data_IF_878954334304
#
_entry.id   IF_878954334304
#
_cell.length_a   1.000
_cell.length_b   1.000
_cell.length_c   1.000
_cell.angle_alpha   90.00
_cell.angle_beta   90.00
_cell.angle_gamma   90.00
#
_symmetry.space_group_name_H-M   'P 1'
#
loop_
_entity.id
_entity.type
_entity.pdbx_description
1 polymer ?
#
# COMPACT_ATOMS: atom_id res chain seq x y z
N UNK A 1 -68.23 16.43 -47.90
CA UNK A 1 -67.00 15.69 -47.32
C UNK A 1 -67.18 16.26 -45.68
N UNK A 2 -66.99 14.59 -45.01
CA UNK A 2 -67.77 14.84 -43.32
C UNK A 2 -67.06 15.65 -42.55
N UNK A 3 -66.83 16.60 -41.63
CA UNK A 3 -66.60 17.32 -40.81
C UNK A 3 -65.42 16.17 -39.44
N UNK A 4 -65.82 14.95 -40.19
CA UNK A 4 -64.83 13.44 -39.24
C UNK A 4 -63.84 12.91 -39.25
N UNK A 5 -63.26 13.93 -40.53
CA UNK A 5 -62.16 13.58 -41.50
C UNK A 5 -61.14 14.03 -40.92
N UNK A 6 -61.48 15.39 -40.88
CA UNK A 6 -60.11 16.53 -40.00
C UNK A 6 -59.93 16.53 -38.91
N UNK A 7 -60.84 16.13 -38.08
CA UNK A 7 -60.61 15.79 -36.81
C UNK A 7 -59.96 14.63 -36.45
N UNK A 8 -59.90 13.21 -37.66
CA UNK A 8 -58.28 12.01 -37.41
C UNK A 8 -57.86 12.62 -37.47
N UNK A 9 -57.73 13.50 -38.73
CA UNK A 9 -56.07 13.80 -39.00
C UNK A 9 -55.19 14.71 -37.63
N UNK A 10 -56.22 15.24 -37.40
CA UNK A 10 -55.26 16.10 -36.57
C UNK A 10 -54.91 15.11 -34.76
N UNK A 11 -56.09 14.72 -34.53
CA UNK A 11 -55.36 13.28 -33.58
C UNK A 11 -54.65 12.46 -34.07
N UNK A 12 -53.94 12.18 -35.11
CA UNK A 12 -53.02 11.30 -36.01
C UNK A 12 -52.10 12.16 -35.94
N UNK A 13 -51.89 13.55 -36.13
CA UNK A 13 -50.55 14.08 -35.88
C UNK A 13 -50.28 14.57 -34.36
N UNK A 14 -51.53 14.63 -33.90
CA UNK A 14 -50.92 15.41 -32.44
C UNK A 14 -50.36 14.18 -31.87
N UNK A 15 -50.57 12.98 -31.85
CA UNK A 15 -49.97 11.62 -31.07
C UNK A 15 -48.80 11.15 -31.49
N UNK A 16 -48.31 11.78 -32.98
CA UNK A 16 -46.98 11.11 -33.02
C UNK A 16 -46.03 12.00 -32.84
N UNK A 17 -45.91 13.09 -32.10
CA UNK A 17 -45.01 14.58 -31.22
C UNK A 17 -44.76 13.60 -29.59
N UNK A 18 -45.38 12.64 -29.24
CA UNK A 18 -44.58 12.57 -28.04
C UNK A 18 -44.64 11.15 -27.74
N UNK A 19 -43.72 10.40 -28.13
CA UNK A 19 -42.75 9.33 -28.26
C UNK A 19 -41.77 9.79 -27.56
N UNK A 20 -41.78 9.47 -26.15
CA UNK A 20 -40.34 9.34 -25.34
C UNK A 20 -39.25 8.41 -26.19
N UNK A 21 -38.13 9.06 -26.93
CA UNK A 21 -37.25 8.44 -27.37
C UNK A 21 -36.10 8.32 -25.80
N UNK A 22 -36.88 6.89 -25.90
CA UNK A 22 -36.16 6.32 -24.73
C UNK A 22 -34.24 6.06 -25.04
N UNK A 23 -34.09 6.93 -24.85
CA UNK A 23 -32.40 6.62 -25.41
C UNK A 23 -32.11 5.71 -24.06
N UNK A 24 -32.09 4.30 -24.43
CA UNK A 24 -31.16 3.84 -23.32
C UNK A 24 -29.96 4.19 -23.70
N UNK A 25 -29.07 4.92 -22.36
CA UNK A 25 -28.11 4.78 -22.33
C UNK A 25 -27.08 3.51 -22.13
N UNK A 26 -26.54 2.85 -23.60
CA UNK A 26 -26.45 1.37 -23.53
C UNK A 26 -24.61 2.10 -22.87
N UNK A 27 -24.73 1.55 -21.66
CA UNK A 27 -23.61 1.92 -21.00
C UNK A 27 -22.14 1.42 -21.68
N UNK A 28 -21.13 2.13 -21.62
CA UNK A 28 -20.12 2.05 -22.52
C UNK A 28 -19.74 0.36 -21.84
N UNK A 29 -19.31 -0.24 -22.45
CA UNK A 29 -18.41 -1.70 -22.66
C UNK A 29 -17.36 -1.45 -22.28
N UNK A 30 -16.66 -1.25 -21.15
CA UNK A 30 -15.45 -1.52 -20.46
C UNK A 30 -14.90 -2.43 -20.08
N UNK A 31 -13.51 -2.83 -20.45
CA UNK A 31 -12.56 -3.71 -19.77
C UNK A 31 -11.61 -2.77 -18.49
N UNK A 32 -11.89 -3.37 -17.13
CA UNK A 32 -10.84 -2.73 -16.25
C UNK A 32 -10.19 -3.81 -15.88
N UNK A 33 -8.52 -3.84 -15.47
CA UNK A 33 -7.49 -4.26 -14.89
C UNK A 33 -7.21 -3.79 -13.74
N UNK A 34 -7.47 -4.09 -12.83
CA UNK A 34 -6.09 -3.85 -11.25
C UNK A 34 -5.24 -4.78 -11.00
N UNK A 35 -4.20 -4.58 -10.05
CA UNK A 35 -2.76 -4.75 -9.98
C UNK A 35 -3.16 -4.76 -8.68
N UNK A 36 -3.23 -5.80 -7.65
CA UNK A 36 -3.28 -5.58 -6.37
C UNK A 36 -2.11 -6.23 -5.34
N UNK A 37 -1.58 -5.07 -4.81
CA UNK A 37 -0.20 -5.76 -3.78
C UNK A 37 -0.93 -6.48 -2.99
N UNK A 38 0.22 -8.16 -2.13
CA UNK A 38 -0.04 -9.07 -1.53
C UNK A 38 -0.08 -8.11 0.23
N UNK A 39 0.38 -7.67 0.32
CA UNK A 39 0.49 -7.08 1.63
C UNK A 39 -1.04 -5.87 1.47
N UNK A 40 -1.55 -5.95 3.00
CA UNK A 40 -2.15 -5.02 3.39
C UNK A 40 -1.75 -3.47 3.36
N UNK A 41 -2.69 -2.58 3.06
CA UNK A 41 -2.61 -0.88 3.21
C UNK A 41 -1.23 -0.94 4.21
N UNK A 42 -0.50 0.11 3.46
CA UNK A 42 0.51 1.20 4.70
C UNK A 42 -0.02 2.53 5.08
N UNK A 43 0.69 3.05 5.82
CA UNK A 43 0.08 4.54 6.32
C UNK A 43 1.20 5.32 5.17
N UNK A 44 0.67 6.19 5.04
CA UNK A 44 0.63 6.95 3.97
C UNK A 44 1.90 8.08 5.07
N UNK A 45 1.38 8.33 6.35
CA UNK A 45 2.77 8.89 6.85
C UNK A 45 4.68 8.54 7.28
N UNK A 46 3.52 7.09 7.03
CA UNK A 46 5.27 6.36 7.50
C UNK A 46 5.78 5.77 6.12
N UNK A 47 4.77 5.83 4.71
CA UNK A 47 5.54 6.11 3.61
C UNK A 47 6.43 7.40 3.08
N UNK A 48 5.64 8.72 3.55
CA UNK A 48 6.01 9.84 3.35
C UNK A 48 7.80 10.26 4.35
N UNK A 49 7.79 9.04 5.83
CA UNK A 49 8.92 9.18 6.49
C UNK A 49 9.99 8.48 5.88
N UNK A 50 9.80 6.98 5.27
CA UNK A 50 10.25 6.86 4.27
C UNK A 50 11.18 7.40 3.25
N UNK A 51 10.64 8.27 2.20
CA UNK A 51 10.97 9.43 1.64
C UNK A 51 11.50 10.58 1.79
N UNK A 52 11.22 10.77 2.86
CA UNK A 52 12.60 11.68 3.45
C UNK A 52 13.73 11.24 3.99
N UNK A 53 13.47 9.82 4.53
CA UNK A 53 15.00 9.16 4.79
C UNK A 53 15.74 9.22 3.77
N UNK A 54 15.18 8.87 2.60
CA UNK A 54 16.59 8.75 1.31
C UNK A 54 16.92 9.98 0.81
N UNK A 55 15.85 11.38 1.14
CA UNK A 55 16.58 12.69 1.14
C UNK A 55 17.39 13.29 1.99
N UNK A 56 17.59 12.53 3.55
CA UNK A 56 18.30 12.17 4.38
C UNK A 56 18.04 11.95 5.73
N UNK A 57 18.75 11.17 6.48
CA UNK A 57 18.22 10.65 7.99
C UNK A 57 18.21 11.92 9.06
N UNK A 58 18.21 12.68 8.42
CA UNK A 58 18.54 14.29 9.63
C UNK A 58 16.78 14.55 9.19
N UNK A 59 16.51 14.73 7.85
CA UNK A 59 15.33 15.38 7.34
C UNK A 59 13.99 14.20 8.05
N UNK A 60 14.89 13.30 8.09
CA UNK A 60 13.73 12.05 9.10
C UNK A 60 13.55 12.69 9.90
N UNK A 61 14.67 12.39 10.75
CA UNK A 61 14.40 12.58 12.19
C UNK A 61 14.05 14.07 12.31
N UNK A 62 14.07 15.02 11.94
CA UNK A 62 13.30 16.59 12.02
C UNK A 62 11.71 16.33 11.51
N UNK A 63 11.47 15.67 10.64
CA UNK A 63 9.97 15.17 10.26
C UNK A 63 9.35 14.67 11.86
N UNK A 64 9.86 13.56 12.09
CA UNK A 64 9.70 12.78 12.86
C UNK A 64 9.72 13.61 14.29
N UNK A 65 10.37 14.33 14.66
CA UNK A 65 10.03 15.91 15.95
C UNK A 65 9.03 16.24 15.64
N UNK A 66 8.02 16.56 14.06
CA UNK A 66 7.71 17.55 13.79
C UNK A 66 6.26 17.03 13.92
N UNK A 67 5.96 15.53 13.75
CA UNK A 67 4.88 15.13 13.93
C UNK A 67 4.79 14.15 15.14
N UNK A 68 5.54 14.01 16.14
CA UNK A 68 4.79 14.15 17.55
C UNK A 68 4.34 14.80 18.27
N UNK A 69 4.34 16.18 17.94
CA UNK A 69 3.52 17.53 18.12
C UNK A 69 2.24 17.21 17.65
N UNK A 70 2.00 16.01 16.68
CA UNK A 70 0.45 16.51 16.20
C UNK A 70 0.43 14.64 15.88
N UNK A 71 -0.84 14.90 17.13
CA UNK A 71 -1.86 13.34 16.88
C UNK A 71 -2.69 13.48 15.97
N UNK A 72 -1.91 12.96 14.70
CA UNK A 72 -2.99 12.71 13.56
C UNK A 72 -3.90 11.52 13.69
N UNK A 73 -4.24 11.34 15.12
CA UNK A 73 -4.98 10.44 15.86
C UNK A 73 -6.67 10.28 15.21
N UNK A 74 -6.81 11.59 14.83
CA UNK A 74 -8.28 11.80 14.52
C UNK A 74 -8.83 12.09 12.98
N UNK A 75 -7.92 12.45 12.11
CA UNK A 75 -8.33 13.20 11.26
C UNK A 75 -8.88 12.05 10.00
N UNK A 76 -9.36 12.72 9.52
CA UNK A 76 -10.04 11.71 7.64
C UNK A 76 -9.16 11.42 6.77
N UNK A 77 -8.84 10.50 6.57
CA UNK A 77 -7.63 10.12 5.69
C UNK A 77 -7.55 11.45 4.03
N UNK A 78 -8.59 12.14 3.84
CA UNK A 78 -8.10 13.08 2.91
C UNK A 78 -7.73 14.23 3.74
N UNK A 79 -8.09 14.63 4.76
CA UNK A 79 -7.66 15.96 5.88
C UNK A 79 -5.80 14.94 6.38
N UNK A 80 -5.65 13.96 6.12
CA UNK A 80 -4.29 13.31 6.73
C UNK A 80 -3.32 13.72 5.63
N UNK A 81 -4.10 13.54 4.34
CA UNK A 81 -3.16 13.80 3.58
C UNK A 81 -2.54 14.82 3.24
N UNK A 82 -3.80 16.16 2.98
CA UNK A 82 -3.36 17.55 3.14
C UNK A 82 -2.43 18.18 4.21
N UNK A 83 -2.49 17.23 5.64
CA UNK A 83 -1.79 17.88 6.10
C UNK A 83 -0.50 17.35 6.24
N UNK A 84 -0.49 16.06 6.20
CA UNK A 84 1.15 15.02 6.08
C UNK A 84 1.77 16.31 4.84
N UNK A 85 1.15 16.50 3.30
CA UNK A 85 1.92 17.16 2.51
C UNK A 85 2.53 18.68 3.25
N UNK A 86 1.51 19.17 3.82
CA UNK A 86 1.98 20.62 4.60
C UNK A 86 3.28 20.17 5.43
N UNK A 87 2.83 18.94 6.12
CA UNK A 87 4.22 19.12 7.23
C UNK A 87 5.13 19.18 6.27
N UNK A 88 5.40 18.37 5.62
CA UNK A 88 6.42 17.71 4.78
C UNK A 88 7.39 18.90 3.58
N UNK A 89 6.42 19.78 3.67
CA UNK A 89 6.69 20.46 2.90
C UNK A 89 7.78 21.66 3.06
N UNK A 90 7.84 21.83 4.65
CA UNK A 90 8.96 22.42 5.64
C UNK A 90 10.31 21.97 5.15
N UNK A 91 10.39 20.60 5.17
CA UNK A 91 11.68 20.05 4.65
C UNK A 91 11.75 19.78 3.33
N UNK A 92 11.26 20.16 2.74
CA UNK A 92 11.23 19.57 0.88
C UNK A 92 11.14 20.90 0.01
N UNK A 93 12.01 20.53 -1.34
CA UNK A 93 11.83 22.20 -2.03
C UNK A 93 10.37 21.68 -2.60
N UNK A 94 9.81 22.70 -3.75
CA UNK A 94 8.59 22.58 -4.35
C UNK A 94 9.14 21.29 -5.67
N UNK A 95 9.99 21.01 -5.78
CA UNK A 95 10.74 19.82 -7.10
C UNK A 95 10.10 18.56 -5.84
N UNK A 96 10.84 18.20 -4.58
CA UNK A 96 10.79 17.23 -4.11
C UNK A 96 9.52 17.20 -3.36
N UNK A 97 8.57 18.15 -3.07
CA UNK A 97 7.31 18.02 -2.74
C UNK A 97 6.28 17.18 -3.68
N UNK A 98 6.45 17.66 -4.79
CA UNK A 98 5.99 17.40 -6.02
C UNK A 98 6.28 15.77 -6.36
N UNK A 99 7.58 15.64 -5.97
CA UNK A 99 8.00 13.85 -6.22
C UNK A 99 7.17 12.95 -5.07
N UNK A 100 7.01 13.40 -3.72
CA UNK A 100 6.87 13.33 -2.63
C UNK A 100 5.26 12.55 -2.85
N UNK A 101 4.45 13.73 -3.92
CA UNK A 101 3.16 13.07 -3.93
C UNK A 101 3.25 12.47 -4.99
N UNK A 102 4.10 12.24 -5.90
CA UNK A 102 3.96 11.35 -7.14
C UNK A 102 4.63 10.35 -6.65
N UNK A 103 5.40 9.96 -5.49
CA UNK A 103 6.03 8.42 -4.88
C UNK A 103 4.67 8.09 -4.23
N UNK A 104 4.03 8.86 -3.51
CA UNK A 104 2.64 8.69 -2.44
C UNK A 104 1.52 8.20 -3.19
N UNK A 105 1.56 8.51 -4.91
CA UNK A 105 0.20 8.32 -5.52
C UNK A 105 0.25 7.14 -6.03
N UNK A 106 2.13 6.64 -6.54
CA UNK A 106 2.40 5.48 -6.87
C UNK A 106 2.89 4.24 -5.84
N UNK A 107 2.88 5.11 -4.45
CA UNK A 107 3.18 3.93 -3.57
C UNK A 107 4.29 3.35 -3.44
N UNK A 108 5.31 3.90 -3.82
CA UNK A 108 6.67 3.39 -3.67
C UNK A 108 7.69 2.74 -2.81
N UNK A 109 6.92 3.80 -1.58
CA UNK A 109 7.59 3.03 -0.38
C UNK A 109 6.82 1.64 0.72
N UNK A 110 5.61 1.88 0.09
CA UNK A 110 4.91 0.74 0.52
C UNK A 110 5.59 -0.45 1.10
N UNK A 111 6.50 -0.83 0.16
CA UNK A 111 7.52 -2.26 0.36
C UNK A 111 8.33 -2.20 1.44
N UNK A 112 8.62 -0.81 1.65
CA UNK A 112 9.73 -0.60 2.64
C UNK A 112 8.88 -0.84 4.10
N UNK A 113 7.57 -0.10 4.56
CA UNK A 113 7.66 -0.30 5.30
C UNK A 113 6.30 -1.41 5.46
N UNK A 114 6.26 -2.93 4.83
CA UNK A 114 5.58 -3.72 5.03
C UNK A 114 6.88 -4.40 5.46
N UNK A 115 8.36 -4.37 4.53
CA UNK A 115 9.23 -5.08 5.14
C UNK A 115 9.64 -4.66 6.84
N UNK A 116 9.86 -3.76 7.35
CA UNK A 116 9.33 -3.45 8.60
C UNK A 116 8.43 -3.88 9.28
N UNK A 117 7.34 -4.24 9.03
CA UNK A 117 6.30 -5.06 9.41
C UNK A 117 6.92 -6.54 9.39
N UNK A 118 7.19 -7.20 8.67
CA UNK A 118 7.80 -8.39 8.51
C UNK A 118 8.97 -8.76 9.77
N UNK A 119 9.64 -7.77 9.74
CA UNK A 119 10.97 -7.65 10.95
C UNK A 119 10.22 -7.43 12.22
N UNK A 120 9.39 -6.88 12.23
CA UNK A 120 8.57 -6.83 13.73
C UNK A 120 7.40 -8.68 13.96
N UNK A 121 7.31 -8.66 12.90
CA UNK A 121 6.39 -10.20 13.14
C UNK A 121 7.29 -11.61 13.10
N UNK A 122 9.21 -11.44 13.25
CA UNK A 122 9.94 -12.34 13.28
C UNK A 122 10.29 -11.73 15.11
N UNK A 123 10.22 -10.88 15.63
CA UNK A 123 10.54 -10.52 16.86
C UNK A 123 9.71 -10.94 17.43
N UNK A 124 8.33 -11.44 17.48
CA UNK A 124 7.45 -11.99 18.10
C UNK A 124 6.88 -10.44 18.92
N UNK A 125 6.14 -9.58 18.00
CA UNK A 125 5.64 -8.95 19.63
C UNK A 125 4.66 -8.81 20.31
N UNK A 126 4.65 -8.33 21.55
CA UNK A 126 4.15 -8.83 22.81
C UNK A 126 2.66 -8.45 22.61
N UNK A 127 1.87 -9.27 23.13
CA UNK A 127 0.37 -8.97 22.66
C UNK A 127 -0.23 -7.75 23.04
N UNK A 128 -0.68 -6.62 21.98
CA UNK A 128 -1.85 -6.14 22.66
C UNK A 128 -0.93 -4.29 22.89
N UNK A 129 0.48 -4.15 22.33
CA UNK A 129 1.05 -3.67 22.21
C UNK A 129 0.94 -2.57 20.93
N UNK A 130 1.44 -1.22 21.19
CA UNK A 130 1.29 -0.29 20.15
C UNK A 130 2.37 -0.41 19.50
N UNK A 131 3.73 0.18 20.78
CA UNK A 131 4.79 0.29 20.28
C UNK A 131 5.80 -0.77 21.56
N UNK A 132 6.75 -1.14 21.03
CA UNK A 132 7.28 -2.19 21.75
C UNK A 132 9.37 -1.87 21.44
N UNK A 133 10.09 -1.87 22.75
CA UNK A 133 11.38 -2.31 22.16
C UNK A 133 11.68 -3.41 22.69
N UNK A 134 13.23 -3.48 21.39
CA UNK A 134 13.86 -4.83 21.66
C UNK A 134 15.02 -4.41 21.80
N UNK A 135 15.79 -4.75 22.97
CA UNK A 135 17.01 -4.90 23.48
C UNK A 135 17.84 -6.19 23.33
N UNK A 136 18.75 -6.67 22.38
CA UNK A 136 19.53 -7.73 22.36
C UNK A 136 18.62 -8.58 22.66
N UNK A 137 17.31 -9.02 22.04
CA UNK A 137 16.71 -10.10 21.64
C UNK A 137 15.53 -10.34 23.06
N UNK A 138 15.31 -9.38 23.64
CA UNK A 138 14.33 -9.07 24.81
C UNK A 138 13.74 -7.83 24.17
N UNK A 139 12.26 -8.02 24.30
CA UNK A 139 11.18 -7.23 24.08
C UNK A 139 10.49 -6.78 25.34
N UNK A 140 10.14 -5.13 25.09
CA UNK A 140 9.16 -4.76 26.29
C UNK A 140 7.84 -3.74 25.84
N UNK A 141 6.64 -3.67 26.18
CA UNK A 141 6.22 -2.39 25.57
C UNK A 141 6.12 -1.61 26.82
N UNK A 142 6.37 -1.65 27.65
CA UNK A 142 6.72 -0.87 29.20
C UNK A 142 7.92 0.13 29.19
N UNK A 143 7.83 1.47 29.23
CA UNK A 143 9.08 2.31 29.14
C UNK A 143 9.67 2.16 30.55
N UNK A 144 9.43 2.02 31.93
CA UNK A 144 10.06 1.58 33.04
C UNK A 144 10.63 0.43 33.17
N UNK A 145 10.42 -0.99 32.06
CA UNK A 145 11.08 -1.88 32.17
C UNK A 145 12.35 -1.75 31.14
N UNK A 146 12.42 -0.41 30.47
CA UNK A 146 13.52 -0.50 29.48
C UNK A 146 15.12 -0.11 30.55
N UNK A 147 15.06 0.39 31.94
CA UNK A 147 16.02 0.48 32.40
C UNK A 147 16.71 -0.79 32.56
N UNK A 148 15.64 -2.17 32.98
CA UNK A 148 15.96 -3.54 33.85
C UNK A 148 17.07 -4.38 32.36
N UNK A 149 16.31 -3.51 31.55
CA UNK A 149 16.57 -4.77 29.75
C UNK A 149 18.16 -4.24 29.54
N UNK A 150 18.30 -2.92 29.92
CA UNK A 150 19.80 -2.01 29.34
C UNK A 150 20.81 -2.76 30.39
N UNK A 151 20.77 -3.01 31.64
CA UNK A 151 21.54 -3.44 32.52
C UNK A 151 21.61 -5.23 32.17
N UNK A 152 20.97 -6.11 31.31
CA UNK A 152 21.21 -7.35 30.70
C UNK A 152 21.56 -7.47 29.79
N UNK A 153 21.95 -6.18 28.80
CA UNK A 153 21.97 -6.14 27.38
C UNK A 153 23.37 -6.93 27.20
N UNK A 154 24.58 -6.22 28.37
CA UNK A 154 25.66 -6.94 27.59
C UNK A 154 25.75 -8.38 27.67
N UNK A 155 24.73 -9.23 28.29
CA UNK A 155 24.95 -10.97 28.14
C UNK A 155 25.08 -11.46 27.05
N UNK A 156 23.92 -10.76 26.12
CA UNK A 156 23.25 -11.11 25.33
C UNK A 156 23.90 -10.59 23.90
N UNK A 157 23.84 -11.51 22.37
CA UNK A 157 24.39 -10.49 21.33
C UNK A 157 23.79 -9.41 20.66
N UNK A 158 24.84 -9.00 20.13
CA UNK A 158 24.02 -7.10 19.74
C UNK A 158 23.38 -7.77 18.48
N UNK A 159 22.27 -6.68 18.29
CA UNK A 159 21.48 -7.26 16.73
C UNK A 159 22.19 -6.64 15.70
N UNK A 160 21.26 -7.49 14.80
CA UNK A 160 21.57 -7.29 13.42
C UNK A 160 20.66 -5.90 12.98
N UNK A 161 21.73 -4.42 12.48
CA UNK A 161 21.56 -3.12 11.62
C UNK A 161 21.11 -3.54 10.61
N UNK A 162 20.24 -3.26 9.72
CA UNK A 162 19.74 -3.36 8.03
C UNK A 162 20.46 -1.96 7.71
N UNK A 163 20.41 -1.86 6.53
CA UNK A 163 21.08 -0.55 6.01
C UNK A 163 19.46 0.47 5.64
N UNK A 164 18.12 -0.08 6.40
CA UNK A 164 17.16 0.68 6.10
C UNK A 164 16.83 1.13 7.41
N UNK A 165 17.60 0.56 8.48
CA UNK A 165 17.22 1.27 9.85
C UNK A 165 17.68 2.17 10.10
N UNK A 166 16.65 2.88 10.31
CA UNK A 166 16.81 4.41 10.94
C UNK A 166 17.71 4.90 12.36
N UNK A 167 18.99 5.17 12.09
CA UNK A 167 19.75 5.40 13.56
C UNK A 167 19.28 7.10 13.97
N UNK A 168 19.07 7.01 15.31
CA UNK A 168 18.92 8.22 16.20
C UNK A 168 20.35 9.25 16.11
N UNK A 169 20.62 10.22 15.84
CA UNK A 169 21.49 11.15 15.65
C UNK A 169 22.02 11.14 17.41
N UNK A 170 23.04 10.54 17.59
CA UNK A 170 23.66 10.42 19.36
C UNK A 170 25.49 10.29 19.24
N UNK A 171 25.37 10.31 20.64
CA UNK A 171 27.20 10.43 20.61
C UNK A 171 27.92 8.93 20.56
N UNK A 172 28.48 8.59 19.67
CA UNK A 172 29.51 7.36 19.36
C UNK A 172 28.65 6.34 19.14
N UNK A 173 29.27 5.22 19.48
CA UNK A 173 28.72 3.86 18.95
C UNK A 173 29.07 3.09 20.65
N UNK A 174 27.91 2.75 21.66
CA UNK A 174 27.96 2.44 22.49
C UNK A 174 27.52 0.91 22.38
N UNK A 175 28.13 0.19 23.47
CA UNK A 175 27.62 -1.59 22.59
C UNK A 175 26.23 -2.12 22.52
N UNK A 176 25.48 -1.00 23.25
CA UNK A 176 24.17 -1.25 23.57
C UNK A 176 23.10 -0.74 22.35
N UNK A 177 22.31 -1.82 21.80
CA UNK A 177 21.58 -1.49 20.83
C UNK A 177 20.23 -1.49 21.53
N UNK A 178 19.13 -0.36 20.77
CA UNK A 178 17.61 -0.33 21.00
C UNK A 178 16.78 -0.28 19.86
N UNK A 179 16.10 -1.58 19.37
CA UNK A 179 15.32 -1.41 18.90
C UNK A 179 13.98 -0.79 18.88
N UNK A 180 13.29 0.21 18.56
CA UNK A 180 12.18 0.50 18.59
C UNK A 180 11.30 0.09 17.50
N UNK A 181 10.21 -0.09 17.54
CA UNK A 181 9.17 -0.70 16.59
C UNK A 181 7.47 0.19 17.02
N UNK A 182 7.71 0.87 16.45
CA UNK A 182 6.23 1.78 16.52
C UNK A 182 6.03 2.67 15.30
N UNK A 183 4.44 3.07 15.50
CA UNK A 183 3.67 3.66 14.65
C UNK A 183 3.96 5.75 15.14
N UNK A 184 4.86 6.14 14.19
CA UNK A 184 5.31 7.74 14.32
C UNK A 184 3.67 8.30 14.37
N UNK A 185 3.79 9.52 15.30
CA UNK A 185 2.45 10.14 15.41
C UNK A 185 1.71 9.65 16.81
N UNK A 186 1.96 8.44 17.15
CA UNK A 186 1.47 7.68 18.26
C UNK A 186 1.67 8.36 19.87
N UNK A 187 1.05 8.68 20.56
CA UNK A 187 0.96 8.87 22.38
C UNK A 187 2.31 7.34 22.70
N UNK A 188 2.12 6.31 22.37
CA UNK A 188 3.17 5.00 22.51
C UNK A 188 4.14 5.51 22.09
N UNK A 189 4.55 5.70 21.02
CA UNK A 189 5.59 6.33 19.75
C UNK A 189 6.58 7.45 20.69
N UNK A 190 5.56 8.47 21.20
CA UNK A 190 6.15 9.59 22.29
C UNK A 190 7.04 9.41 23.00
N UNK A 191 6.41 8.22 24.29
CA UNK A 191 7.08 8.10 25.26
C UNK A 191 8.26 7.68 25.49
N UNK A 192 8.46 6.38 24.62
CA UNK A 192 9.72 5.66 24.05
C UNK A 192 10.78 6.75 23.94
N UNK A 193 9.91 7.10 22.48
CA UNK A 193 11.48 8.78 21.65
C UNK A 193 11.69 9.33 22.57
N UNK A 194 11.32 10.31 23.57
CA UNK A 194 11.71 11.00 24.58
C UNK A 194 12.55 10.34 25.62
N UNK A 195 12.29 8.94 25.87
CA UNK A 195 13.40 8.48 26.34
C UNK A 195 14.58 7.86 26.53
N UNK A 196 14.03 7.24 25.04
CA UNK A 196 15.85 6.66 24.20
C UNK A 196 16.46 7.81 23.28
N UNK A 197 16.10 9.10 23.13
CA UNK A 197 16.64 10.13 22.50
C UNK A 197 17.56 10.86 23.48
N UNK A 198 17.06 10.77 24.46
CA UNK A 198 17.95 11.25 25.44
C UNK A 198 18.97 10.41 25.98
N UNK A 199 19.14 8.51 25.99
CA UNK A 199 19.93 8.24 26.57
C UNK A 199 20.99 8.07 24.94
N UNK A 200 20.15 8.06 24.03
CA UNK A 200 21.45 8.16 22.51
C UNK A 200 22.03 9.57 22.89
N UNK A 201 21.85 10.56 23.21
CA UNK A 201 22.34 11.83 22.86
C UNK A 201 23.02 12.07 23.89
N UNK A 202 23.18 10.95 25.38
CA UNK A 202 23.96 11.01 26.47
C UNK A 202 24.98 10.13 26.02
N UNK A 203 25.26 9.20 25.06
CA UNK A 203 26.23 8.33 24.54
C UNK A 203 25.56 6.73 25.12
N UNK A 204 24.94 6.79 25.93
CA UNK A 204 24.79 5.45 26.51
C UNK A 204 24.40 4.14 25.66
N UNK A 205 23.41 4.36 24.53
CA UNK A 205 22.82 3.21 23.61
C UNK A 205 22.73 4.34 22.62
N UNK A 206 22.84 2.89 21.15
CA UNK A 206 22.29 3.32 19.76
C UNK A 206 20.72 2.93 19.44
N UNK A 207 20.52 4.29 19.23
CA UNK A 207 18.73 4.20 19.40
C UNK A 207 18.24 3.80 18.28
N UNK A 208 17.36 3.51 17.53
CA UNK A 208 16.87 2.79 15.67
C UNK A 208 15.73 2.60 15.92
N UNK A 209 15.13 3.12 14.92
CA UNK A 209 13.53 3.35 14.47
C UNK A 209 13.38 2.12 13.26
N UNK A 210 12.34 1.15 14.04
CA UNK A 210 11.93 0.57 12.78
C UNK A 210 9.92 1.09 12.93
N UNK A 211 9.32 0.90 11.72
CA UNK A 211 8.08 1.07 11.11
C UNK A 211 7.14 -0.03 11.98
N UNK A 212 6.35 0.41 12.97
CA UNK A 212 5.32 -0.64 13.44
C UNK A 212 4.13 0.12 13.68
N UNK A 213 2.92 -0.78 12.96
CA UNK A 213 2.01 -0.93 13.34
C UNK A 213 0.59 -1.56 13.77
N UNK A 214 0.36 -1.35 14.91
CA UNK A 214 -0.90 -2.44 15.70
C UNK A 214 -1.92 -2.71 14.94
N UNK A 215 -1.73 -4.55 14.46
CA UNK A 215 -2.59 -4.92 13.64
C UNK A 215 -3.69 -5.47 14.86
N UNK A 216 -4.93 -4.49 14.52
CA UNK A 216 -5.76 -5.19 15.36
C UNK A 216 -6.62 -6.26 14.82
N UNK A 217 -6.86 -7.25 15.15
CA UNK A 217 -6.89 -8.72 14.84
C UNK A 217 -8.63 -8.69 14.12
N UNK A 218 -9.78 -7.58 14.77
CA UNK A 218 -10.52 -7.35 14.49
C UNK A 218 -10.77 -6.44 12.80
N UNK A 219 -9.69 -5.94 12.54
CA UNK A 219 -10.49 -5.14 11.31
C UNK A 219 -9.78 -5.56 9.71
N UNK A 220 -10.78 -5.46 8.50
CA UNK A 220 -10.41 -6.67 7.19
C UNK A 220 -8.87 -5.95 6.72
N UNK A 221 -7.96 -6.47 6.33
CA UNK A 221 -7.08 -6.51 5.83
C UNK A 221 -7.27 -6.08 4.57
N UNK A 222 -7.35 -4.47 3.97
CA UNK A 222 -7.44 -3.63 3.07
C UNK A 222 -6.58 -3.44 2.34
N UNK A 223 -6.42 -4.29 0.68
CA UNK A 223 -5.15 -3.99 -0.01
C UNK A 223 -5.31 -3.08 -0.85
N UNK A 224 -4.36 -2.54 -1.28
CA UNK A 224 -4.40 -1.36 -2.03
C UNK A 224 -3.91 -1.68 -3.78
N UNK A 225 -4.58 -1.18 -4.67
CA UNK A 225 -3.99 -1.60 -6.15
C UNK A 225 -2.69 -0.86 -6.02
N UNK A 226 -2.03 -0.96 -6.86
CA UNK A 226 -0.46 -1.01 -7.46
C UNK A 226 -0.77 -0.10 -8.67
N UNK A 227 0.50 0.90 -9.00
CA UNK A 227 0.31 1.74 -9.99
C UNK A 227 1.85 2.48 -10.03
N UNK A 228 2.25 2.78 -11.50
CA UNK A 228 1.55 2.07 -12.98
C UNK A 228 2.14 0.92 -12.88
N UNK A 229 0.88 0.16 -13.80
CA UNK A 229 1.10 -1.38 -14.50
C UNK A 229 0.48 -0.72 -16.31
N UNK A 230 0.84 -1.40 -16.69
CA UNK A 230 0.04 -1.61 -18.45
C UNK A 230 -0.38 -2.96 -18.51
N UNK A 231 -1.41 -3.53 -19.02
CA UNK A 231 -1.88 -4.49 -19.38
C UNK A 231 -1.84 -4.47 -21.31
N UNK A 232 -1.92 -5.71 -21.72
CA UNK A 232 -2.13 -6.27 -22.99
C UNK A 232 -3.68 -6.94 -23.24
N UNK A 233 -4.46 -6.31 -24.30
CA UNK A 233 -5.50 -7.44 -24.60
C UNK A 233 -5.34 -7.81 -26.26
N UNK A 234 -5.45 -9.24 -25.90
CA UNK A 234 -5.01 -9.82 -27.58
C UNK A 234 -6.34 -10.61 -27.57
N UNK A 235 -7.01 -10.58 -29.24
CA UNK A 235 -7.97 -11.35 -29.70
C UNK A 235 -7.68 -12.81 -30.24
N UNK A 236 -7.99 -13.66 -29.77
CA UNK A 236 -7.26 -15.18 -30.23
C UNK A 236 -8.99 -15.60 -30.72
N UNK A 237 -8.98 -15.68 -31.73
CA UNK A 237 -10.00 -16.50 -32.91
C UNK A 237 -9.96 -18.19 -32.66
N UNK A 238 -10.60 -19.26 -32.58
CA UNK A 238 -10.09 -20.64 -32.61
C UNK A 238 -9.23 -21.15 -33.56
N UNK A 239 -8.88 -20.21 -34.69
CA UNK A 239 -8.72 -20.66 -36.20
C UNK A 239 -7.33 -20.12 -36.45
N UNK A 240 -6.99 -19.44 -35.62
CA UNK A 240 -5.65 -18.35 -36.13
C UNK A 240 -4.63 -18.25 -34.69
N UNK A 241 -3.91 -18.57 -34.45
CA UNK A 241 -2.61 -18.78 -33.51
C UNK A 241 -2.95 -17.63 -32.60
N UNK A 242 -2.79 -17.37 -31.99
CA UNK A 242 -2.78 -16.27 -31.03
C UNK A 242 -0.94 -16.07 -31.24
N UNK A 243 -1.30 -14.92 -31.62
CA UNK A 243 0.31 -14.72 -31.65
C UNK A 243 0.43 -13.53 -29.89
N UNK A 244 0.92 -14.20 -29.25
CA UNK A 244 1.65 -13.62 -27.97
C UNK A 244 2.43 -12.55 -28.19
N UNK A 245 1.66 -11.31 -27.59
CA UNK A 245 2.56 -10.24 -28.11
C UNK A 245 4.54 -10.55 -27.51
N UNK A 246 5.20 -10.64 -28.29
CA UNK A 246 6.39 -10.12 -28.30
C UNK A 246 7.06 -9.54 -27.14
N UNK A 247 6.81 -9.80 -25.57
CA UNK A 247 6.80 -8.37 -24.91
C UNK A 247 9.04 -8.63 -25.11
N UNK A 248 9.30 -7.64 -26.14
CA UNK A 248 10.73 -7.27 -25.92
C UNK A 248 10.56 -7.09 -24.18
N UNK A 249 11.59 -7.88 -23.91
CA UNK A 249 12.20 -7.57 -22.53
C UNK A 249 12.37 -5.89 -22.06
N UNK A 250 11.34 -5.36 -21.73
CA UNK A 250 12.20 -4.40 -21.32
C UNK A 250 12.32 -4.34 -19.65
N UNK A 251 13.55 -4.78 -19.93
CA UNK A 251 14.23 -4.42 -18.53
C UNK A 251 13.80 -2.99 -17.80
N UNK A 252 12.77 -3.13 -17.62
CA UNK A 252 12.88 -1.46 -16.69
C UNK A 252 13.82 -1.55 -15.09
N UNK A 253 14.90 -1.38 -15.59
CA UNK A 253 15.79 -1.11 -14.25
C UNK A 253 14.88 -0.20 -13.24
N UNK A 254 13.81 -1.30 -12.40
CA UNK A 254 13.80 -0.92 -11.36
C UNK A 254 15.35 -0.31 -10.53
N UNK A 255 15.57 1.27 -10.27
CA UNK A 255 16.80 1.22 -9.54
C UNK A 255 16.60 0.08 -8.43
N UNK A 256 17.60 -0.29 -8.33
CA UNK A 256 18.02 -1.62 -7.01
C UNK A 256 17.84 -1.50 -5.83
N UNK A 257 16.32 -1.44 -5.56
CA UNK A 257 15.68 -1.59 -4.05
C UNK A 257 16.00 -3.34 -3.85
N UNK A 258 17.07 -3.97 -3.37
CA UNK A 258 17.53 -5.03 -3.76
C UNK A 258 16.69 -5.32 -2.17
N UNK A 259 15.44 -5.42 -2.09
CA UNK A 259 14.50 -5.79 -0.49
C UNK A 259 15.11 -7.21 -0.33
N UNK A 260 15.64 -7.58 1.04
CA UNK A 260 16.17 -9.05 0.86
C UNK A 260 14.70 -9.81 1.41
N UNK A 261 13.24 -9.76 1.22
CA UNK A 261 12.19 -10.31 1.34
C UNK A 261 11.62 -10.37 -0.35
N UNK A 262 10.79 -11.71 -0.31
CA UNK A 262 10.02 -12.13 -1.65
C UNK A 262 8.59 -11.45 -1.56
N UNK A 263 8.45 -10.10 -2.34
CA UNK A 263 7.33 -9.67 -2.41
C UNK A 263 6.99 -10.77 -3.37
N UNK A 264 4.95 -10.47 -3.37
CA UNK A 264 4.66 -11.17 -3.99
C UNK A 264 3.51 -10.00 -4.86
N UNK A 265 2.86 -10.82 -5.74
CA UNK A 265 1.51 -9.47 -6.34
C UNK A 265 0.56 -9.96 -6.99
N UNK A 266 -0.63 -9.74 -7.07
CA UNK A 266 -1.98 -10.45 -7.29
C UNK A 266 -2.55 -9.95 -8.42
N UNK A 267 -2.39 -10.22 -9.33
CA UNK A 267 -3.68 -9.80 -10.30
C UNK A 267 -5.33 -9.76 -10.44
N UNK A 268 -5.91 -8.92 -10.78
CA UNK A 268 -7.47 -9.05 -10.61
C UNK A 268 -7.76 -8.40 -11.88
N UNK A 269 -8.95 -9.14 -12.46
CA UNK A 269 -9.52 -8.88 -14.04
C UNK A 269 -11.00 -8.96 -13.57
N UNK A 270 -11.97 -7.75 -13.79
CA UNK A 270 -13.08 -7.88 -13.44
C UNK A 270 -14.01 -7.89 -14.80
N UNK A 271 -14.31 -8.79 -15.57
CA UNK A 271 -15.14 -8.66 -17.41
C UNK A 271 -16.63 -8.31 -17.07
N UNK A 272 -17.31 -7.40 -17.67
CA UNK A 272 -18.51 -7.28 -18.06
C UNK A 272 -18.64 -7.87 -19.17
N UNK A 273 -19.18 -9.34 -19.16
CA UNK A 273 -19.95 -9.76 -19.92
C UNK A 273 -21.62 -9.84 -20.01
N UNK A 274 -22.21 -9.73 -21.73
CA UNK A 274 -23.36 -10.22 -21.96
C UNK A 274 -23.92 -11.18 -22.14
N UNK A 275 -24.22 -12.12 -21.90
CA UNK A 275 -25.11 -13.81 -22.46
C UNK A 275 -25.90 -13.28 -23.39
N UNK A 276 -25.99 -12.82 -24.99
CA UNK A 276 -27.37 -12.87 -25.64
C UNK A 276 -28.29 -14.24 -25.72
N UNK A 277 -28.75 -14.88 -24.81
CA UNK A 277 -29.59 -15.71 -24.96
C UNK A 277 -30.52 -15.17 -26.08
N UNK A 278 -30.96 -15.54 -26.78
CA UNK A 278 -32.53 -15.41 -27.63
C UNK A 278 -33.92 -15.54 -27.02
N UNK A 279 -33.50 -15.22 -25.18
CA UNK A 279 -35.04 -14.88 -24.86
C UNK A 279 -34.40 -13.66 -24.07
N UNK A 280 -35.40 -12.35 -23.97
CA UNK A 280 -35.95 -11.59 -23.03
C UNK A 280 -35.59 -11.56 -21.65
N UNK A 281 -33.73 -11.81 -21.44
CA UNK A 281 -33.40 -11.27 -19.88
C UNK A 281 -31.63 -11.04 -19.97
N UNK A 282 -31.56 -9.99 -20.47
CA UNK A 282 -29.73 -9.47 -20.27
C UNK A 282 -29.43 -9.36 -18.69
N UNK A 283 -28.63 -10.76 -18.28
CA UNK A 283 -28.04 -10.24 -17.34
C UNK A 283 -26.64 -10.20 -17.50
N UNK A 284 -26.26 -9.04 -16.33
CA UNK A 284 -25.12 -8.61 -16.33
C UNK A 284 -23.74 -9.61 -15.81
N UNK A 285 -23.52 -10.39 -16.35
CA UNK A 285 -22.27 -11.42 -15.26
C UNK A 285 -20.64 -10.72 -15.14
N UNK A 286 -20.48 -10.96 -13.83
CA UNK A 286 -19.30 -10.17 -13.72
C UNK A 286 -18.13 -11.38 -13.47
N UNK A 287 -17.30 -11.57 -14.14
CA UNK A 287 -16.59 -13.17 -14.09
C UNK A 287 -15.36 -11.93 -13.59
N UNK A 288 -14.34 -12.99 -12.95
CA UNK A 288 -13.20 -12.38 -12.11
C UNK A 288 -12.15 -13.38 -12.42
N UNK A 289 -10.62 -13.07 -13.02
CA UNK A 289 -9.97 -13.46 -12.78
C UNK A 289 -9.00 -13.22 -12.19
N UNK A 290 -8.02 -14.40 -11.54
CA UNK A 290 -7.23 -13.79 -10.62
C UNK A 290 -5.85 -14.38 -10.82
N UNK A 291 -4.68 -13.58 -10.84
CA UNK A 291 -3.13 -14.49 -11.47
C UNK A 291 -2.42 -13.85 -10.10
N UNK A 292 -2.11 -15.18 -9.63
CA UNK A 292 -0.94 -15.43 -8.92
C UNK A 292 0.19 -15.45 -9.26
N UNK A 293 1.36 -14.79 -9.21
CA UNK A 293 2.83 -14.83 -9.44
C UNK A 293 3.57 -15.65 -8.38
N UNK A 294 3.98 -17.09 -8.08
CA UNK A 294 5.10 -17.54 -7.45
C UNK A 294 6.06 -17.27 -7.91
N UNK A 295 6.99 -16.90 -7.11
CA UNK A 295 8.72 -16.60 -7.50
C UNK A 295 9.24 -18.02 -6.84
N UNK A 296 9.80 -18.83 -7.72
CA UNK A 296 10.41 -20.10 -6.99
C UNK A 296 11.97 -20.09 -6.94
N UNK A 297 12.52 -19.76 -6.43
CA UNK A 297 14.95 -19.75 -6.43
C UNK A 297 14.71 -21.50 -6.51
N UNK A 298 15.09 -21.35 -8.06
CA UNK A 298 15.93 -22.60 -8.14
C UNK A 298 17.41 -22.46 -8.85
N UNK A 299 18.18 -22.65 -7.82
CA UNK A 299 19.81 -22.62 -7.87
C UNK A 299 20.38 -21.70 -9.30
N UNK A 300 19.98 -20.41 -8.78
CA UNK A 300 20.64 -19.09 -9.71
C UNK A 300 19.86 -18.57 -10.85
N UNK A 301 18.47 -19.22 -11.01
CA UNK A 301 17.57 -18.58 -12.01
C UNK A 301 16.24 -17.95 -11.42
N UNK A 302 16.17 -16.87 -11.57
CA UNK A 302 14.38 -16.69 -11.21
C UNK A 302 13.41 -17.09 -11.79
N UNK A 303 12.99 -17.71 -11.53
CA UNK A 303 11.75 -18.45 -12.98
C UNK A 303 10.49 -17.95 -11.88
N UNK A 304 9.96 -16.80 -12.46
CA UNK A 304 8.39 -16.72 -12.03
C UNK A 304 7.73 -17.37 -13.10
N UNK A 305 6.80 -18.17 -12.32
CA UNK A 305 5.51 -19.50 -12.44
C UNK A 305 4.26 -18.21 -12.13
N UNK A 306 3.83 -18.38 -13.24
CA UNK A 306 2.20 -17.71 -13.15
C UNK A 306 1.79 -19.00 -13.31
N UNK A 307 0.56 -19.05 -11.93
CA UNK A 307 -0.30 -20.16 -12.15
C UNK A 307 -2.05 -19.45 -12.50
N UNK A 308 -2.57 -19.62 -13.26
CA UNK A 308 -3.98 -19.32 -13.61
C UNK A 308 -5.02 -19.90 -13.07
N UNK A 309 -5.78 -19.51 -12.01
CA UNK A 309 -6.97 -20.11 -11.66
C UNK A 309 -8.45 -19.04 -11.99
N UNK A 310 -9.52 -20.36 -12.70
CA UNK A 310 -10.48 -19.58 -12.78
C UNK A 310 -11.91 -19.79 -11.08
N UNK A 311 -12.57 -18.81 -11.16
CA UNK A 311 -13.17 -18.83 -9.80
C UNK A 311 -14.89 -18.25 -11.03
N UNK A 312 -15.95 -19.27 -10.53
CA UNK A 312 -17.07 -18.62 -11.39
C UNK A 312 -17.63 -18.05 -10.09
N UNK A 313 -18.17 -16.86 -10.04
CA UNK A 313 -19.13 -15.85 -8.95
C UNK A 313 -19.90 -15.42 -9.83
N UNK A 314 -21.11 -16.51 -8.97
CA UNK A 314 -22.83 -15.93 -9.24
C UNK A 314 -23.13 -14.79 -8.38
N UNK A 315 -23.61 -13.86 -8.08
CA UNK A 315 -23.54 -12.56 -7.17
C UNK A 315 -24.84 -13.21 -6.82
N UNK A 316 -25.66 -12.45 -5.76
CA UNK A 316 -26.89 -12.77 -4.75
C UNK A 316 -27.68 -11.96 -5.81
#
# INVERSE_FOLDING_TARGET
MPPMAVFCLCLAVLTSSIYPVFSSQLGSKGVTATLDAKWPHTSLLLEASEFLAEEGEETFWEFVQTVLDFSFVQALESQLYDLLIKKAAQFLSPVQLSLLKFSLSIRTYSPAVHMCRQLAEEESPPIGCEAFVVVHGQTSCIPEDLTKLLISAGDRPRPTLFKGDHKFPGAGDPPVVVLLYAEIGTPAFSSFHHLLSKLAQAGDLVYVLRHYVKVWLTFPKRYFSLKPFNFGMTFCNGELKCVQPVYRKWVINFVSFVFPFRSQVTGRFDFQVMESSLLSRARSTKQRMTLKSKVRLFSGIQLCLLTWSWEHYVPA
#
